data_IF_177220303362
#
_entry.id   IF_177220303362
#
_cell.length_a   1.000
_cell.length_b   1.000
_cell.length_c   1.000
_cell.angle_alpha   90.00
_cell.angle_beta   90.00
_cell.angle_gamma   90.00
#
_symmetry.space_group_name_H-M   'P 1'
#
loop_
_entity.id
_entity.type
_entity.pdbx_description
1 polymer ?
#
# COMPACT_ATOMS: atom_id res chain seq x y z
N UNK A 1 9.19 -58.27 46.58
CA UNK A 1 8.95 -59.33 45.55
C UNK A 1 7.28 -59.90 45.35
N UNK A 2 7.67 -58.84 44.10
CA UNK A 2 6.10 -59.59 43.76
C UNK A 2 6.00 -58.72 42.22
N UNK A 3 5.90 -59.45 41.24
CA UNK A 3 6.22 -60.06 40.04
C UNK A 3 5.61 -59.04 38.55
N UNK A 4 5.79 -58.93 37.81
CA UNK A 4 5.17 -58.45 36.42
C UNK A 4 4.30 -59.36 36.35
N UNK A 5 2.84 -58.62 35.85
CA UNK A 5 2.22 -59.08 34.38
C UNK A 5 1.48 -58.51 34.14
N UNK A 6 1.02 -58.06 33.08
CA UNK A 6 0.04 -58.41 31.71
C UNK A 6 -1.20 -57.23 32.01
N UNK A 7 -1.73 -55.80 31.70
CA UNK A 7 -2.45 -55.53 30.97
C UNK A 7 -2.11 -54.97 29.38
N UNK A 8 -2.94 -56.13 28.68
CA UNK A 8 -3.12 -55.94 27.02
C UNK A 8 -4.69 -55.18 26.89
N UNK A 9 -4.36 -54.52 26.26
CA UNK A 9 -5.56 -53.89 25.69
C UNK A 9 -6.55 -52.72 26.32
N UNK A 10 -6.64 -51.61 25.23
CA UNK A 10 -7.52 -51.32 24.50
C UNK A 10 -6.93 -50.59 23.70
N UNK A 11 -6.91 -50.74 21.90
CA UNK A 11 -6.94 -49.26 21.51
C UNK A 11 -7.80 -48.13 21.40
N UNK A 12 -7.56 -47.27 21.60
CA UNK A 12 -8.86 -46.03 21.52
C UNK A 12 -8.34 -45.28 20.42
N UNK A 13 -8.58 -45.59 19.49
CA UNK A 13 -8.71 -44.51 18.05
C UNK A 13 -8.96 -43.43 18.85
N UNK A 14 -8.20 -42.23 18.83
CA UNK A 14 -8.52 -40.67 19.02
C UNK A 14 -8.41 -40.31 17.69
N UNK A 15 -9.50 -40.46 17.14
CA UNK A 15 -9.44 -39.56 16.02
C UNK A 15 -9.08 -37.70 15.94
N UNK A 16 -7.49 -37.52 15.96
CA UNK A 16 -7.05 -36.01 15.63
C UNK A 16 -8.10 -35.41 14.38
N UNK A 17 -8.94 -34.75 14.57
CA UNK A 17 -9.31 -33.90 13.37
C UNK A 17 -8.06 -32.97 13.64
N UNK A 18 -7.55 -32.96 12.80
CA UNK A 18 -6.74 -31.60 12.40
C UNK A 18 -7.64 -30.73 11.61
N UNK A 19 -8.05 -29.83 12.79
CA UNK A 19 -8.95 -28.40 11.95
C UNK A 19 -7.99 -28.08 10.99
N UNK A 20 -7.70 -28.40 9.96
CA UNK A 20 -6.89 -27.09 8.62
C UNK A 20 -7.29 -26.03 8.85
N UNK A 21 -6.08 -25.44 9.72
CA UNK A 21 -6.02 -23.27 9.60
C UNK A 21 -5.92 -23.33 8.14
N UNK A 22 -7.54 -22.98 7.17
CA UNK A 22 -6.73 -22.49 5.93
C UNK A 22 -6.51 -21.03 6.31
N UNK A 23 -5.09 -20.58 6.42
CA UNK A 23 -4.61 -19.67 6.42
C UNK A 23 -5.38 -18.55 4.90
N UNK A 24 -6.32 -17.95 5.10
CA UNK A 24 -7.20 -17.17 4.22
C UNK A 24 -5.49 -16.10 3.45
N UNK A 25 -5.06 -16.48 3.06
CA UNK A 25 -3.69 -15.51 2.01
C UNK A 25 -4.72 -14.38 1.55
N UNK A 26 -4.50 -13.00 3.20
CA UNK A 26 -4.85 -11.69 2.92
C UNK A 26 -4.10 -11.45 1.53
N UNK A 27 -5.59 -11.29 0.50
CA UNK A 27 -4.60 -10.71 -0.91
C UNK A 27 -4.12 -9.15 -1.03
N UNK A 28 -2.97 -9.13 -0.48
CA UNK A 28 -2.16 -7.57 -0.49
C UNK A 28 -2.58 -7.40 -1.82
N UNK A 29 -2.37 -5.76 -1.87
CA UNK A 29 -3.26 -5.11 -3.20
C UNK A 29 -1.87 -5.66 -4.35
N UNK A 30 -2.81 -6.73 -4.84
CA UNK A 30 -2.11 -7.69 -5.90
C UNK A 30 -1.65 -6.69 -7.31
N UNK A 31 -1.74 -5.57 -7.45
CA UNK A 31 -1.92 -4.79 -9.04
C UNK A 31 -0.41 -3.66 -8.57
N UNK A 32 0.94 -4.26 -8.95
CA UNK A 32 1.43 -3.20 -8.62
C UNK A 32 0.89 -1.81 -9.48
N UNK A 33 1.87 -0.48 -9.07
CA UNK A 33 1.91 0.61 -9.07
C UNK A 33 1.60 0.48 -10.55
N UNK A 34 1.06 1.44 -10.77
CA UNK A 34 1.03 1.71 -12.55
C UNK A 34 2.49 2.37 -13.13
N UNK A 35 3.29 1.63 -13.87
CA UNK A 35 4.61 2.04 -14.65
C UNK A 35 4.53 3.54 -15.12
N UNK A 36 5.00 4.25 -14.44
CA UNK A 36 5.13 5.39 -15.13
C UNK A 36 7.13 5.47 -15.44
N UNK A 37 7.03 6.21 -16.65
CA UNK A 37 8.62 5.40 -17.18
C UNK A 37 9.01 7.05 -16.26
N UNK A 38 10.34 6.65 -15.80
CA UNK A 38 10.89 8.00 -14.52
C UNK A 38 10.29 7.64 -13.47
N UNK A 39 9.58 7.35 -12.86
CA UNK A 39 8.72 7.00 -11.68
C UNK A 39 9.41 5.70 -11.35
N UNK A 40 9.75 5.25 -10.16
CA UNK A 40 10.23 4.47 -9.16
C UNK A 40 9.20 4.39 -7.94
N UNK A 41 8.65 3.19 -7.79
CA UNK A 41 7.81 2.61 -6.62
C UNK A 41 8.04 1.86 -6.02
N UNK A 42 8.35 2.15 -4.59
CA UNK A 42 9.02 0.45 -3.49
C UNK A 42 7.64 0.53 -2.18
N UNK A 43 7.00 -0.22 -1.95
CA UNK A 43 6.28 -0.41 -0.79
C UNK A 43 6.88 -0.84 0.05
N UNK A 44 7.45 0.19 0.87
CA UNK A 44 8.24 -0.27 2.17
C UNK A 44 7.20 -0.79 3.42
N UNK A 45 5.94 -0.39 3.57
CA UNK A 45 5.44 -1.68 4.66
C UNK A 45 3.49 -1.57 4.11
N UNK A 46 3.19 -2.75 4.12
CA UNK A 46 1.84 -2.46 4.27
C UNK A 46 1.64 -3.46 5.33
N UNK A 47 -0.19 -3.06 5.77
CA UNK A 47 -0.67 -3.80 6.58
C UNK A 47 -2.77 -3.56 6.31
N UNK A 48 -3.06 -4.78 6.80
CA UNK A 48 -4.55 -4.46 6.74
C UNK A 48 -4.74 -2.65 7.50
N UNK A 49 -5.86 -2.05 6.68
CA UNK A 49 -6.82 -0.65 7.22
C UNK A 49 -7.36 -0.68 8.09
N UNK A 50 -7.24 0.29 8.75
CA UNK A 50 -8.43 0.76 9.77
C UNK A 50 -9.86 0.17 9.70
N UNK A 51 -10.23 0.02 8.40
CA UNK A 51 -11.71 -0.54 8.34
C UNK A 51 -11.60 -1.76 7.31
N UNK A 52 -12.26 -3.04 7.68
CA UNK A 52 -12.83 -4.04 6.81
C UNK A 52 -12.75 -3.45 5.01
N UNK A 53 -11.83 -4.12 4.13
CA UNK A 53 -11.84 -4.09 2.73
C UNK A 53 -10.78 -3.18 2.85
N UNK A 54 -10.06 -2.28 3.76
CA UNK A 54 -9.14 -1.13 3.10
C UNK A 54 -7.77 -1.77 3.52
N UNK A 55 -6.72 -1.30 2.65
CA UNK A 55 -4.92 -1.92 3.03
C UNK A 55 -4.38 -0.22 3.25
N UNK A 56 -3.33 -0.28 4.03
CA UNK A 56 -2.22 0.59 4.15
C UNK A 56 -1.17 0.54 4.11
N UNK A 57 -0.39 1.38 3.41
CA UNK A 57 0.69 1.17 2.38
C UNK A 57 1.45 2.34 3.00
N UNK A 58 2.85 1.72 3.12
CA UNK A 58 3.74 3.30 3.04
C UNK A 58 4.61 2.92 1.54
N UNK A 59 4.60 3.95 0.92
CA UNK A 59 5.79 4.17 -0.49
C UNK A 59 6.73 5.17 -0.88
N UNK A 60 8.03 4.53 -1.05
CA UNK A 60 8.72 5.45 -1.34
C UNK A 60 8.66 5.34 -2.70
N UNK A 61 8.70 6.98 -3.29
CA UNK A 61 8.60 7.51 -4.34
C UNK A 61 9.60 8.68 -5.10
N UNK A 62 10.17 7.77 -5.99
CA UNK A 62 11.43 8.73 -6.87
C UNK A 62 10.85 8.74 -7.98
N UNK A 63 10.85 10.24 -8.25
CA UNK A 63 10.54 10.79 -9.79
C UNK A 63 12.01 11.47 -10.46
N UNK A 64 12.31 10.96 -11.37
CA UNK A 64 13.45 11.61 -11.87
C UNK A 64 13.22 12.56 -12.73
N UNK A 65 14.37 13.79 -13.15
CA UNK A 65 14.41 15.02 -13.39
C UNK A 65 13.72 15.52 -14.91
N UNK A 66 12.79 16.06 -14.60
CA UNK A 66 11.67 16.48 -15.69
C UNK A 66 10.80 15.91 -16.54
N UNK A 67 9.84 14.56 -15.05
CA UNK A 67 8.73 13.93 -15.63
C UNK A 67 7.55 15.02 -14.90
N UNK A 68 6.29 13.98 -15.78
CA UNK A 68 5.24 15.09 -15.35
C UNK A 68 4.13 13.31 -14.61
N UNK A 69 4.01 13.83 -13.56
CA UNK A 69 3.17 12.25 -13.19
C UNK A 69 1.06 13.11 -13.85
N UNK A 70 0.87 12.16 -14.65
CA UNK A 70 -0.45 12.32 -14.99
C UNK A 70 -1.57 12.39 -14.10
N UNK A 71 -2.92 12.72 -14.40
CA UNK A 71 -3.87 12.94 -13.99
C UNK A 71 -4.67 11.79 -13.13
N UNK A 72 -4.22 11.13 -12.11
CA UNK A 72 -5.08 10.33 -11.71
C UNK A 72 -5.82 10.51 -10.46
N UNK A 73 -6.33 8.84 -9.88
CA UNK A 73 -6.81 9.18 -8.51
C UNK A 73 -6.56 8.24 -8.23
N UNK A 74 -6.67 8.27 -6.44
CA UNK A 74 -6.87 6.66 -6.12
C UNK A 74 -8.41 6.23 -4.99
N UNK A 75 -8.34 5.27 -4.87
CA UNK A 75 -9.78 4.36 -3.93
C UNK A 75 -9.33 4.52 -2.51
N UNK A 76 -9.18 5.51 -2.19
CA UNK A 76 -8.82 5.67 -1.26
C UNK A 76 -7.63 7.37 -0.42
N UNK A 77 -7.65 7.19 0.61
CA UNK A 77 -6.92 8.70 1.03
C UNK A 77 -5.09 8.51 0.48
N UNK A 78 -4.63 9.45 -0.08
CA UNK A 78 -3.19 9.53 0.17
C UNK A 78 -2.84 10.47 1.17
N UNK A 79 -1.79 10.54 1.82
CA UNK A 79 -1.24 11.12 2.81
C UNK A 79 0.52 11.05 2.25
N UNK A 80 0.79 12.53 1.50
CA UNK A 80 2.03 12.62 0.88
C UNK A 80 3.10 13.36 1.41
N UNK A 81 4.23 13.29 1.34
CA UNK A 81 5.39 13.94 2.36
C UNK A 81 6.98 14.18 1.14
N UNK A 82 7.20 15.38 1.12
CA UNK A 82 8.18 15.78 0.21
C UNK A 82 9.47 15.81 0.91
N UNK A 83 10.34 15.16 0.73
CA UNK A 83 11.79 14.83 1.09
C UNK A 83 12.54 15.75 0.46
N UNK A 84 12.29 15.59 -0.78
CA UNK A 84 13.83 16.30 -2.14
C UNK A 84 12.47 16.73 -3.40
N UNK A 85 13.58 17.78 -3.68
CA UNK A 85 12.84 18.14 -5.34
C UNK A 85 11.91 18.97 -4.95
N UNK A 86 10.59 18.84 -5.70
CA UNK A 86 9.69 19.56 -5.60
C UNK A 86 8.64 19.55 -7.09
N UNK A 87 7.29 19.96 -7.21
CA UNK A 87 6.73 20.62 -8.28
C UNK A 87 4.85 20.89 -8.11
N UNK A 88 4.24 21.30 -9.24
CA UNK A 88 3.18 21.76 -8.82
C UNK A 88 2.44 20.95 -8.81
N UNK A 89 1.48 20.73 -7.60
CA UNK A 89 0.34 19.89 -7.01
C UNK A 89 -0.98 20.16 -7.63
N UNK A 90 -1.58 20.23 -8.88
CA UNK A 90 -3.09 20.59 -8.87
C UNK A 90 -3.92 19.56 -8.06
N UNK A 91 -4.75 19.44 -7.08
CA UNK A 91 -5.42 18.97 -6.75
C UNK A 91 -7.22 19.63 -7.43
N UNK A 92 -8.17 18.55 -7.62
CA UNK A 92 -9.11 19.44 -7.65
C UNK A 92 -10.51 19.98 -6.68
N UNK A 93 -10.63 20.67 -6.81
CA UNK A 93 -11.29 21.78 -5.86
C UNK A 93 -10.58 22.40 -5.15
N UNK A 94 -9.06 22.34 -5.39
CA UNK A 94 -7.97 23.15 -4.25
C UNK A 94 -7.21 24.39 -4.94
N UNK A 95 -6.78 25.30 -4.42
CA UNK A 95 -5.19 26.14 -5.42
C UNK A 95 -4.76 24.83 -5.98
N UNK A 96 -4.22 25.16 -6.65
CA UNK A 96 -2.52 24.47 -7.02
C UNK A 96 -1.56 24.66 -6.17
N UNK A 97 -1.09 23.71 -5.26
CA UNK A 97 -0.21 23.81 -4.41
C UNK A 97 1.48 23.94 -4.95
N UNK A 98 2.34 24.22 -4.51
CA UNK A 98 3.56 24.25 -5.11
C UNK A 98 4.45 22.97 -3.97
N UNK A 99 4.62 22.28 -4.23
CA UNK A 99 4.58 21.00 -3.31
C UNK A 99 6.61 20.82 -2.99
N UNK A 100 6.78 21.44 -2.11
CA UNK A 100 8.52 21.01 -2.01
C UNK A 100 9.03 20.55 -0.95
N UNK A 101 10.18 20.57 -0.48
CA UNK A 101 10.85 19.52 0.56
C UNK A 101 9.96 20.40 1.95
N UNK A 102 9.55 19.46 3.02
CA UNK A 102 8.90 19.82 4.22
C UNK A 102 7.61 19.94 3.80
N UNK A 103 7.16 20.06 3.04
CA UNK A 103 5.74 20.02 2.49
C UNK A 103 4.52 18.79 3.05
N UNK A 104 3.75 18.75 3.74
CA UNK A 104 2.70 17.65 3.19
C UNK A 104 1.27 18.06 2.88
N UNK A 105 0.78 16.97 2.26
CA UNK A 105 -0.38 17.22 1.48
C UNK A 105 -1.20 15.80 2.24
N UNK A 106 -2.66 15.55 2.05
CA UNK A 106 -3.71 15.06 2.27
C UNK A 106 -4.46 14.86 0.81
N UNK A 107 -4.75 13.71 0.46
CA UNK A 107 -5.78 13.92 -0.83
C UNK A 107 -6.48 13.28 -0.92
N UNK A 108 -7.82 13.65 -0.80
CA UNK A 108 -9.25 13.58 -0.10
C UNK A 108 -9.20 11.94 -2.02
N UNK A 109 -10.33 10.76 -1.37
CA UNK A 109 -10.63 9.83 -1.65
C UNK A 109 -10.99 10.10 -3.50
N UNK A 110 -10.68 9.53 -4.33
CA UNK A 110 -11.10 9.32 -5.55
C UNK A 110 -11.20 11.19 -6.27
N UNK A 111 -10.45 11.81 -5.40
CA UNK A 111 -9.85 13.40 -6.42
C UNK A 111 -8.73 12.88 -7.00
N UNK A 112 -9.58 13.89 -8.34
CA UNK A 112 -8.17 13.52 -9.26
C UNK A 112 -7.03 14.96 -8.99
N UNK A 113 -5.73 14.37 -8.95
CA UNK A 113 -5.32 15.39 -9.29
C UNK A 113 -3.81 14.78 -9.86
N UNK A 114 -2.44 15.59 -10.11
CA UNK A 114 -1.32 15.98 -10.81
C UNK A 114 0.15 16.13 -10.38
N UNK A 115 0.60 15.84 -10.88
CA UNK A 115 2.20 16.45 -10.53
C UNK A 115 2.61 16.82 -11.70
N UNK A 116 2.99 18.40 -12.01
CA UNK A 116 3.58 19.31 -13.04
C UNK A 116 5.35 18.64 -13.13
N UNK A 117 5.91 18.49 -14.05
CA UNK A 117 6.73 18.73 -14.20
C UNK A 117 7.92 19.18 -13.02
N UNK A 118 8.42 18.15 -12.75
CA UNK A 118 9.32 18.32 -11.41
C UNK A 118 10.68 19.18 -12.61
N UNK A 119 11.50 19.80 -12.09
CA UNK A 119 12.30 20.67 -12.63
C UNK A 119 13.55 20.22 -12.75
N UNK A 120 14.92 20.30 -12.45
CA UNK A 120 15.76 19.22 -13.08
C UNK A 120 16.41 18.69 -11.88
N UNK A 121 16.23 18.21 -10.69
CA UNK A 121 16.37 18.28 -9.96
C UNK A 121 15.20 16.58 -9.30
N UNK A 122 15.51 15.74 -9.04
CA UNK A 122 15.35 14.19 -8.93
C UNK A 122 13.99 14.73 -7.65
N UNK A 123 12.77 14.09 -7.65
CA UNK A 123 11.83 14.31 -6.19
C UNK A 123 12.12 13.00 -5.59
N UNK A 124 11.77 13.23 -4.42
CA UNK A 124 11.54 12.09 -3.58
C UNK A 124 10.36 12.10 -2.39
N UNK A 125 9.29 11.23 -2.43
CA UNK A 125 8.31 11.26 -1.66
C UNK A 125 8.22 10.29 -1.01
N UNK A 126 7.34 10.26 0.50
CA UNK A 126 6.92 9.17 0.85
C UNK A 126 5.44 9.29 0.60
N UNK A 127 4.71 8.32 0.95
CA UNK A 127 3.27 8.25 0.48
C UNK A 127 2.71 7.35 1.48
N UNK A 128 1.53 7.84 2.00
CA UNK A 128 1.26 6.76 3.04
C UNK A 128 -0.29 6.59 2.26
N UNK A 129 -0.78 5.49 1.87
CA UNK A 129 -1.87 5.03 1.25
C UNK A 129 -3.00 4.15 2.24
N UNK A 130 -4.29 4.65 2.35
CA UNK A 130 -5.14 3.72 2.90
C UNK A 130 -6.50 4.01 2.06
N UNK A 131 -5.86 2.60 1.50
CA UNK A 131 -7.29 2.26 0.15
C UNK A 131 -7.38 1.20 -0.03
N UNK A 132 -8.73 0.98 -0.64
CA UNK A 132 -9.35 -0.42 -1.16
C UNK A 132 -8.84 -1.07 -1.69
N UNK A 133 -9.26 -2.62 -0.68
CA UNK A 133 -8.36 -3.39 -1.65
C UNK A 133 -8.41 -3.86 -2.74
N UNK A 134 -7.65 -4.53 -3.29
CA UNK A 134 -7.94 -5.45 -4.55
C UNK A 134 -8.10 -4.58 -5.78
N UNK A 135 -8.42 -3.23 -5.62
CA UNK A 135 -8.44 -2.27 -6.59
C UNK A 135 -7.01 -1.70 -7.17
N UNK A 136 -6.93 -1.17 -8.07
CA UNK A 136 -5.69 -0.43 -8.46
C UNK A 136 -5.07 0.90 -7.92
N UNK A 137 -3.94 0.48 -7.43
CA UNK A 137 -3.50 1.78 -6.43
C UNK A 137 -3.93 3.62 -7.08
N UNK A 138 -3.66 3.43 -8.32
CA UNK A 138 -3.78 4.79 -8.94
C UNK A 138 -5.27 4.30 -10.75
N UNK A 139 -5.62 5.55 -10.71
CA UNK A 139 -6.28 5.14 -12.03
C UNK A 139 -6.31 6.26 -12.72
N UNK A 140 -6.03 6.21 -14.00
CA UNK A 140 -6.13 7.54 -15.15
C UNK A 140 -7.70 8.50 -14.88
N UNK A 141 -7.59 9.52 -14.51
CA UNK A 141 -9.01 10.43 -14.46
C UNK A 141 -9.00 11.65 -15.63
#
# INVERSE_FOLDING_TARGET
MLTRRDFAGIASCALCAVTGFVATDASAQTSPPATTPGVTRKILSQIDGPTAGYVTLIVDIEIEPGITIGRHTHPGIESAYMLEGGFDLPIDGQPTKSFKPGDAVVIPANTPHAGSKNGDKKSHIVSTYVVEKGKPLASPA
#
